data_IF_294322355422
#
_entry.id   IF_294322355422
#
_cell.length_a   1.000
_cell.length_b   1.000
_cell.length_c   1.000
_cell.angle_alpha   90.00
_cell.angle_beta   90.00
_cell.angle_gamma   90.00
#
_symmetry.space_group_name_H-M   'P 1'
#
loop_
_entity.id
_entity.type
_entity.pdbx_description
1 polymer ?
#
# COMPACT_ATOMS: atom_id res chain seq x y z
N UNK A 1 10.21 9.78 -2.24
CA UNK A 1 9.07 10.15 -1.93
C UNK A 1 8.85 10.06 -3.87
N UNK A 2 7.33 9.36 -4.11
CA UNK A 2 6.90 8.85 -5.63
C UNK A 2 6.57 10.72 -5.62
N UNK A 3 6.35 11.21 -6.43
CA UNK A 3 5.97 12.66 -7.45
C UNK A 3 4.70 12.73 -7.40
N UNK A 4 4.00 13.58 -6.86
CA UNK A 4 2.12 13.21 -6.55
C UNK A 4 1.91 12.34 -5.59
N UNK A 5 2.35 11.25 -5.16
CA UNK A 5 2.06 10.39 -3.96
C UNK A 5 1.97 10.99 -2.75
N UNK A 6 0.93 11.21 -2.04
CA UNK A 6 1.16 11.28 -0.48
C UNK A 6 0.58 9.83 0.18
N UNK A 7 1.93 9.26 0.64
CA UNK A 7 1.26 8.15 1.37
C UNK A 7 0.68 8.37 2.66
N UNK A 8 0.44 9.66 3.37
CA UNK A 8 0.24 9.28 4.45
C UNK A 8 -1.99 9.77 4.47
N UNK A 9 -1.81 10.11 2.94
CA UNK A 9 -3.59 10.67 2.75
C UNK A 9 -3.91 8.91 2.82
N UNK A 10 -5.85 9.10 3.50
CA UNK A 10 -6.35 8.06 3.41
C UNK A 10 -6.08 6.78 2.35
N UNK A 11 -6.29 5.57 2.90
CA UNK A 11 -6.10 4.27 1.87
C UNK A 11 -6.09 4.22 0.47
N UNK A 12 -7.64 4.43 0.51
CA UNK A 12 -8.49 4.66 -0.84
C UNK A 12 -8.14 5.67 -1.74
N UNK A 13 -8.06 6.43 -1.62
CA UNK A 13 -7.05 7.90 -2.05
C UNK A 13 -5.44 7.72 -2.38
N UNK A 14 -4.67 6.70 -1.40
CA UNK A 14 -3.60 6.29 -2.50
C UNK A 14 -3.77 5.42 -3.09
N UNK A 15 -4.23 4.22 -2.69
CA UNK A 15 -5.13 3.34 -4.23
C UNK A 15 -5.02 3.71 -4.97
N UNK A 16 -5.72 4.95 -5.27
CA UNK A 16 -6.90 5.40 -6.48
C UNK A 16 -4.92 5.83 -7.31
N UNK A 17 -4.57 6.51 -6.34
CA UNK A 17 -3.49 7.46 -7.27
C UNK A 17 -2.38 6.28 -7.65
N UNK A 18 -2.46 5.17 -7.25
CA UNK A 18 -1.08 4.63 -7.48
C UNK A 18 -1.69 3.35 -8.66
N UNK A 19 -2.69 3.11 -9.42
CA UNK A 19 -3.11 2.96 -10.62
C UNK A 19 -2.36 3.63 -11.75
N UNK A 20 -1.94 2.67 -12.73
CA UNK A 20 -1.57 3.36 -13.92
C UNK A 20 0.11 3.77 -13.69
N UNK A 21 0.72 3.66 -12.37
CA UNK A 21 1.87 3.58 -11.84
C UNK A 21 2.57 2.57 -12.43
N UNK A 22 3.93 2.99 -12.40
CA UNK A 22 5.40 1.38 -12.81
C UNK A 22 5.63 0.82 -11.39
N UNK A 23 5.87 -0.13 -10.83
CA UNK A 23 6.11 -0.80 -9.15
C UNK A 23 7.75 -1.10 -10.43
N UNK A 24 8.80 -0.54 -10.05
CA UNK A 24 10.07 -0.88 -10.34
C UNK A 24 10.55 -1.32 -9.12
N UNK A 25 11.72 -2.88 -9.85
CA UNK A 25 12.55 -3.65 -8.72
C UNK A 25 13.88 -3.37 -9.36
N UNK A 26 14.98 -3.38 -8.72
CA UNK A 26 16.14 -3.56 -9.56
C UNK A 26 17.00 -5.03 -8.60
N UNK A 27 17.23 -5.77 -9.40
CA UNK A 27 17.81 -6.90 -8.04
C UNK A 27 19.00 -7.73 -9.53
N UNK A 28 20.61 -7.02 -8.77
CA UNK A 28 21.47 -7.95 -9.20
C UNK A 28 21.79 -7.60 -10.41
N UNK A 29 21.38 -5.53 -10.71
CA UNK A 29 21.52 -4.62 -11.93
C UNK A 29 20.42 -4.71 -12.88
N UNK A 30 19.62 -5.58 -12.53
CA UNK A 30 18.66 -6.14 -13.52
C UNK A 30 17.81 -5.63 -13.26
N UNK A 31 16.58 -4.39 -13.89
CA UNK A 31 15.48 -3.77 -13.67
C UNK A 31 14.53 -4.85 -14.46
N UNK A 32 13.48 -4.90 -13.20
CA UNK A 32 12.64 -5.50 -13.47
C UNK A 32 11.08 -4.27 -13.56
N UNK A 33 9.98 -4.42 -14.07
CA UNK A 33 9.09 -3.33 -13.91
C UNK A 33 7.74 -4.30 -14.60
N UNK A 34 6.37 -3.69 -13.66
CA UNK A 34 5.16 -3.50 -14.20
C UNK A 34 4.27 -2.47 -13.88
N UNK A 35 3.06 -2.15 -14.51
CA UNK A 35 2.06 -1.26 -14.15
C UNK A 35 1.41 -1.72 -13.42
N UNK A 36 1.00 -0.99 -11.87
CA UNK A 36 -0.16 -1.42 -11.05
C UNK A 36 -1.47 -1.07 -12.07
N UNK A 37 -1.96 -2.32 -12.31
CA UNK A 37 -3.44 -1.74 -12.98
C UNK A 37 -4.69 -2.46 -12.17
N UNK A 38 -4.46 -2.62 -10.70
CA UNK A 38 -5.53 -3.14 -9.88
C UNK A 38 -4.77 -2.69 -8.61
N UNK A 39 -5.76 -2.52 -7.44
CA UNK A 39 -5.77 -2.17 -6.33
C UNK A 39 -6.67 -2.23 -5.25
N UNK A 40 -6.33 -2.49 -3.87
CA UNK A 40 -6.75 -2.85 -2.86
C UNK A 40 -6.67 -1.78 -1.98
N UNK A 41 -7.98 -1.03 -0.90
CA UNK A 41 -7.60 -0.60 -0.09
C UNK A 41 -8.09 -1.22 1.29
N UNK A 42 -7.97 -1.27 2.12
CA UNK A 42 -7.97 -2.20 3.22
C UNK A 42 -7.92 -0.84 4.29
N UNK A 43 -9.16 -0.36 5.12
CA UNK A 43 -9.61 0.93 6.01
C UNK A 43 -8.82 0.75 7.31
N UNK A 44 -8.48 -0.06 7.34
CA UNK A 44 -7.92 -0.35 8.55
C UNK A 44 -9.12 -0.82 9.62
N UNK A 45 -9.40 -0.20 11.10
CA UNK A 45 -10.15 -1.20 12.21
C UNK A 45 -11.49 -1.38 12.29
N UNK A 46 -12.05 -0.45 10.95
CA UNK A 46 -13.90 -0.55 10.49
C UNK A 46 -13.86 -1.80 9.50
N UNK A 47 -12.46 -2.01 8.54
CA UNK A 47 -12.74 -3.05 7.66
C UNK A 47 -12.61 -5.15 8.23
N UNK A 48 -13.87 -5.51 8.22
CA UNK A 48 -13.49 -6.16 8.72
C UNK A 48 -12.76 -7.99 7.54
N UNK A 49 -12.21 -7.11 6.39
CA UNK A 49 -11.57 -7.87 5.81
C UNK A 49 -9.91 -7.48 5.56
N UNK A 50 -9.41 -6.26 7.18
CA UNK A 50 -8.22 -5.99 7.22
C UNK A 50 -7.87 -6.45 7.87
N UNK A 51 -6.12 -7.25 8.00
CA UNK A 51 -5.53 -7.51 9.01
C UNK A 51 -5.71 -6.95 10.25
N UNK A 52 -6.31 -5.34 10.52
CA UNK A 52 -6.08 -4.67 11.47
C UNK A 52 -7.21 -4.42 12.24
N UNK A 53 -8.66 -4.99 11.35
CA UNK A 53 -9.93 -5.15 11.47
C UNK A 53 -9.75 -5.41 13.97
N UNK A 54 -10.49 -4.55 14.37
CA UNK A 54 -10.69 -4.53 15.46
C UNK A 54 -9.98 -3.64 16.55
N UNK A 55 -8.70 -3.17 15.69
CA UNK A 55 -7.38 -2.79 16.19
C UNK A 55 -6.94 -3.81 16.27
N UNK A 56 -7.11 -5.24 16.15
CA UNK A 56 -5.58 -6.10 15.94
C UNK A 56 -4.86 -5.69 15.46
N UNK A 57 -3.50 -5.44 16.36
CA UNK A 57 -1.73 -5.10 16.28
C UNK A 57 -1.64 -6.86 16.75
N UNK A 58 -0.04 -7.30 15.83
CA UNK A 58 0.28 -8.58 15.65
C UNK A 58 1.98 -8.12 15.56
N UNK A 59 3.21 -8.93 15.74
CA UNK A 59 4.10 -9.27 15.22
C UNK A 59 4.86 -8.78 13.38
N UNK A 60 3.29 -9.88 12.81
CA UNK A 60 3.12 -9.94 12.00
C UNK A 60 2.70 -8.51 10.34
N UNK A 61 1.71 -7.70 11.48
CA UNK A 61 1.31 -6.31 10.55
C UNK A 61 1.34 -5.45 11.36
N UNK A 62 2.62 -4.78 11.91
CA UNK A 62 3.36 -3.95 12.55
C UNK A 62 3.49 -3.01 11.56
N UNK A 63 4.16 -3.40 10.57
CA UNK A 63 4.38 -2.24 9.31
C UNK A 63 2.68 -1.26 8.81
N UNK A 64 1.56 -2.04 9.14
CA UNK A 64 0.22 -1.09 9.09
C UNK A 64 -0.28 -0.33 9.85
N UNK A 65 0.37 0.06 10.83
CA UNK A 65 0.76 0.90 12.34
C UNK A 65 1.77 1.89 12.37
N UNK A 66 2.47 1.63 11.10
CA UNK A 66 3.33 3.27 11.29
C UNK A 66 3.32 4.36 10.46
N UNK A 67 3.64 5.43 11.06
CA UNK A 67 3.31 6.61 10.49
C UNK A 67 4.67 7.19 9.66
#
# INVERSE_FOLDING_TARGET
MIEGLDPTAPATEVARALLGRDLVRIVDGVRRSGRIVEVEAYVGHEDRASHTWGGRRTKRNETMFMA
#
